data_IF_542707199836
#
_entry.id   IF_542707199836
#
_cell.length_a   1.000
_cell.length_b   1.000
_cell.length_c   1.000
_cell.angle_alpha   90.00
_cell.angle_beta   90.00
_cell.angle_gamma   90.00
#
_symmetry.space_group_name_H-M   'P 1'
#
loop_
_entity.id
_entity.type
_entity.pdbx_description
1 polymer ?
#
# COMPACT_ATOMS: atom_id res chain seq x y z
N UNK A 1 -4.46 -1.00 -65.40
CA UNK A 1 -5.19 -1.09 -64.04
C UNK A 1 -4.12 -0.43 -63.63
N UNK A 2 -4.74 1.22 -62.27
CA UNK A 2 -4.60 2.08 -62.21
C UNK A 2 -3.39 2.12 -60.99
N UNK A 3 -2.04 2.21 -61.19
CA UNK A 3 -1.23 2.70 -60.22
C UNK A 3 -1.10 3.87 -59.06
N UNK A 4 -2.30 4.61 -59.94
CA UNK A 4 -2.40 5.58 -59.13
C UNK A 4 -3.23 5.64 -57.86
N UNK A 5 -4.89 4.85 -58.21
CA UNK A 5 -5.29 4.57 -56.97
C UNK A 5 -4.87 4.04 -55.69
N UNK A 6 -3.66 3.04 -55.59
CA UNK A 6 -2.70 2.62 -54.35
C UNK A 6 -2.29 3.58 -53.85
N UNK A 7 -1.68 4.91 -54.56
CA UNK A 7 -1.25 5.48 -54.08
C UNK A 7 -2.40 6.25 -52.82
N UNK A 8 -3.12 6.68 -53.41
CA UNK A 8 -4.44 7.33 -52.58
C UNK A 8 -4.95 6.75 -51.34
N UNK A 9 -4.95 5.28 -51.70
CA UNK A 9 -5.66 4.72 -50.45
C UNK A 9 -4.23 4.14 -49.54
N UNK A 10 -2.93 4.15 -49.77
CA UNK A 10 -2.04 4.05 -48.97
C UNK A 10 -1.55 5.35 -47.86
N UNK A 11 -2.27 6.75 -48.71
CA UNK A 11 -2.24 7.97 -47.96
C UNK A 11 -3.03 8.60 -47.06
N UNK A 12 -4.41 8.06 -47.55
CA UNK A 12 -5.75 7.70 -46.58
C UNK A 12 -5.19 6.47 -45.35
N UNK A 13 -5.11 5.65 -45.29
CA UNK A 13 -4.20 4.84 -44.43
C UNK A 13 -3.03 5.50 -43.58
N UNK A 14 -1.97 5.77 -44.24
CA UNK A 14 -1.48 6.76 -43.15
C UNK A 14 -2.12 7.90 -42.51
N UNK A 15 -2.84 8.47 -43.00
CA UNK A 15 -3.40 9.56 -42.64
C UNK A 15 -4.55 9.46 -41.65
N UNK A 16 -5.66 8.09 -41.37
CA UNK A 16 -5.73 7.78 -40.69
C UNK A 16 -5.36 7.02 -39.16
N UNK A 17 -4.34 6.46 -39.32
CA UNK A 17 -2.93 6.08 -38.89
C UNK A 17 -2.58 7.07 -38.08
N UNK A 18 -1.84 8.66 -38.64
CA UNK A 18 -1.88 9.28 -37.68
C UNK A 18 -2.81 9.71 -36.66
N UNK A 19 -3.77 10.31 -37.35
CA UNK A 19 -5.27 10.86 -36.64
C UNK A 19 -5.27 9.82 -35.47
N UNK A 20 -5.18 8.51 -35.56
CA UNK A 20 -5.58 7.09 -34.28
C UNK A 20 -4.19 7.99 -33.44
N UNK A 21 -2.93 7.81 -33.65
CA UNK A 21 -2.36 7.72 -33.30
C UNK A 21 -2.18 8.83 -32.15
N UNK A 22 -2.60 10.48 -32.88
CA UNK A 22 -2.66 11.71 -32.13
C UNK A 22 -3.84 11.51 -31.12
N UNK A 23 -4.90 10.63 -31.74
CA UNK A 23 -6.05 10.60 -30.40
C UNK A 23 -5.58 9.81 -29.06
N UNK A 24 -4.79 8.79 -29.42
CA UNK A 24 -4.35 8.34 -28.53
C UNK A 24 -3.21 8.83 -27.13
N UNK A 25 -1.89 9.74 -28.15
CA UNK A 25 -1.17 10.60 -27.71
C UNK A 25 -2.13 11.71 -26.53
N UNK A 26 -3.38 12.12 -27.48
CA UNK A 26 -4.19 13.31 -26.68
C UNK A 26 -4.49 12.84 -25.32
N UNK A 27 -5.40 11.38 -25.18
CA UNK A 27 -6.07 10.92 -24.19
C UNK A 27 -4.94 10.35 -23.06
N UNK A 28 -3.64 10.13 -23.64
CA UNK A 28 -2.53 10.16 -22.53
C UNK A 28 -2.13 11.54 -22.02
N UNK A 29 -1.94 12.30 -23.02
CA UNK A 29 -1.65 13.50 -22.10
C UNK A 29 -3.00 14.10 -21.16
N UNK A 30 -4.17 14.38 -21.75
CA UNK A 30 -5.34 14.21 -20.74
C UNK A 30 -5.07 13.84 -19.51
N UNK A 31 -5.11 12.11 -19.78
CA UNK A 31 -5.01 11.64 -18.22
C UNK A 31 -3.36 11.98 -17.21
N UNK A 32 -2.70 12.31 -17.99
CA UNK A 32 -1.28 12.90 -17.46
C UNK A 32 -1.82 14.46 -16.61
N UNK A 33 -2.43 15.01 -17.74
CA UNK A 33 -2.75 16.44 -17.37
C UNK A 33 -4.19 16.45 -15.95
N UNK A 34 -5.02 15.83 -16.02
CA UNK A 34 -5.80 15.06 -14.83
C UNK A 34 -5.29 14.63 -13.33
N UNK A 35 -4.16 13.84 -14.00
CA UNK A 35 -3.58 13.19 -12.57
C UNK A 35 -2.09 14.12 -12.20
N UNK A 36 -2.02 15.13 -13.01
CA UNK A 36 -0.81 15.95 -12.35
C UNK A 36 -2.04 17.42 -11.57
N UNK A 37 -2.59 17.47 -12.28
CA UNK A 37 -3.48 18.66 -11.32
C UNK A 37 -4.07 18.04 -10.37
N UNK A 38 -4.41 16.85 -9.96
CA UNK A 38 -5.01 16.18 -8.79
C UNK A 38 -3.68 16.29 -7.77
N UNK A 39 -2.75 16.00 -8.18
CA UNK A 39 -1.40 15.76 -7.33
C UNK A 39 -0.83 17.60 -6.95
N UNK A 40 -1.34 18.31 -7.71
CA UNK A 40 -1.61 19.59 -7.38
C UNK A 40 -2.04 20.26 -6.68
N UNK A 41 -3.64 20.00 -6.82
CA UNK A 41 -4.53 20.16 -6.07
C UNK A 41 -4.56 19.82 -4.44
N UNK A 42 -3.33 17.98 -4.47
CA UNK A 42 -3.84 17.64 -3.25
C UNK A 42 -2.24 18.06 -2.71
N UNK A 43 -1.37 18.49 -3.50
CA UNK A 43 -0.19 19.02 -2.69
C UNK A 43 -0.30 20.50 -2.15
N UNK A 44 -1.50 21.64 -2.54
CA UNK A 44 -2.32 22.85 -2.70
C UNK A 44 -2.65 22.29 -1.14
N UNK A 45 -3.71 21.44 -1.02
CA UNK A 45 -4.50 21.26 -0.31
C UNK A 45 -4.04 21.12 1.47
N UNK A 46 -2.56 19.85 0.82
CA UNK A 46 -2.12 19.28 1.87
C UNK A 46 -1.04 20.82 2.55
N UNK A 47 -0.82 22.18 1.84
CA UNK A 47 0.18 22.62 2.15
C UNK A 47 -0.57 23.80 2.87
N UNK A 48 -2.09 24.00 2.86
CA UNK A 48 -2.75 24.86 2.69
C UNK A 48 -3.66 24.38 4.13
N UNK A 49 -3.25 22.98 4.50
CA UNK A 49 -4.24 22.75 6.08
C UNK A 49 -2.89 22.78 6.56
N UNK A 50 -1.25 22.01 6.27
CA UNK A 50 -0.24 21.95 7.34
C UNK A 50 0.08 23.35 7.63
N UNK A 51 -0.11 24.68 6.72
CA UNK A 51 0.63 25.83 7.22
C UNK A 51 -0.19 26.64 8.37
N UNK A 52 -1.47 26.47 8.61
CA UNK A 52 -1.83 27.01 10.32
C UNK A 52 -2.24 25.86 11.09
N UNK A 53 -1.37 25.87 11.81
CA UNK A 53 -1.84 24.93 13.12
C UNK A 53 -2.49 26.40 13.69
N UNK A 54 -3.41 26.75 14.10
CA UNK A 54 -3.83 27.35 15.58
C UNK A 54 -2.93 25.65 16.42
N UNK A 55 -2.49 26.70 17.11
CA UNK A 55 -1.78 26.35 18.53
C UNK A 55 -2.72 26.30 19.58
N UNK A 56 -3.73 25.25 19.37
CA UNK A 56 -4.68 25.37 20.63
C UNK A 56 -3.64 24.31 21.92
N UNK A 57 -3.10 25.61 22.93
CA UNK A 57 -2.28 25.02 23.95
C UNK A 57 -3.16 23.89 24.69
N UNK A 58 -3.18 22.83 24.39
CA UNK A 58 -3.53 21.45 24.70
C UNK A 58 -2.66 20.39 24.13
N UNK A 59 -1.50 20.63 24.51
CA UNK A 59 -0.81 18.88 24.66
C UNK A 59 -1.28 17.78 24.96
N UNK A 60 -2.45 17.61 24.41
CA UNK A 60 -2.89 16.04 24.17
C UNK A 60 -1.97 14.79 24.02
N UNK A 61 -1.14 14.20 24.38
CA UNK A 61 -0.51 13.08 23.48
C UNK A 61 -1.09 12.23 23.06
N UNK A 62 -0.68 12.65 21.64
CA UNK A 62 -1.54 11.59 20.65
C UNK A 62 -1.64 10.32 20.64
N UNK A 63 -2.50 9.34 20.59
CA UNK A 63 -2.42 8.07 20.84
C UNK A 63 -2.34 7.47 19.63
N UNK A 64 -1.70 6.49 20.18
CA UNK A 64 -0.78 5.03 19.74
C UNK A 64 -2.19 4.15 19.79
N UNK A 65 -2.23 3.49 18.68
CA UNK A 65 -3.05 2.53 18.47
C UNK A 65 -2.11 1.39 17.53
N UNK A 66 -1.81 -0.16 18.31
CA UNK A 66 -1.78 -1.01 16.87
C UNK A 66 -2.29 -1.85 16.93
N UNK A 67 -2.08 -2.63 15.89
CA UNK A 67 -3.10 -3.33 15.31
C UNK A 67 -2.27 -4.61 14.67
N UNK A 68 -3.04 -5.79 14.74
CA UNK A 68 -2.59 -6.88 14.18
C UNK A 68 -4.00 -7.57 14.34
N UNK A 69 -3.34 -8.82 13.06
CA UNK A 69 -5.09 -10.29 12.42
C UNK A 69 -4.00 -11.21 12.71
N UNK A 70 -4.70 -12.52 13.28
CA UNK A 70 -4.63 -13.49 13.75
C UNK A 70 -5.91 -14.66 12.71
N UNK A 71 -6.21 -16.08 12.11
CA UNK A 71 -6.83 -16.67 12.16
C UNK A 71 -6.85 -17.58 13.53
N UNK A 72 -7.25 -18.74 13.42
CA UNK A 72 -7.01 -19.43 14.56
C UNK A 72 -5.57 -20.46 14.93
N UNK A 73 -4.74 -20.37 13.86
CA UNK A 73 -3.35 -20.95 13.44
C UNK A 73 -2.30 -20.25 14.14
N UNK A 74 -2.57 -18.68 14.01
CA UNK A 74 -1.41 -17.71 14.81
C UNK A 74 -2.06 -16.93 16.03
N UNK A 75 -3.19 -17.81 16.96
CA UNK A 75 -3.33 -16.96 18.47
C UNK A 75 -2.55 -16.90 19.04
N UNK A 76 -1.28 -18.06 19.71
CA UNK A 76 -0.17 -17.40 20.32
C UNK A 76 0.78 -16.23 19.71
N UNK A 77 1.06 -16.29 18.69
CA UNK A 77 1.89 -15.35 18.22
C UNK A 77 1.61 -13.70 18.03
N UNK A 78 0.04 -13.73 18.10
CA UNK A 78 -0.89 -12.70 18.32
C UNK A 78 -1.05 -12.02 19.86
N UNK A 79 -0.51 -13.21 20.93
CA UNK A 79 -0.63 -13.03 21.91
C UNK A 79 0.65 -12.02 22.81
N UNK A 80 1.84 -12.80 21.99
CA UNK A 80 3.19 -12.69 22.35
C UNK A 80 3.42 -10.99 21.39
N UNK A 81 2.68 -10.93 20.33
CA UNK A 81 2.82 -9.88 19.90
C UNK A 81 2.23 -8.54 20.41
N UNK A 82 0.84 -8.47 21.14
CA UNK A 82 0.27 -7.71 21.83
C UNK A 82 0.65 -7.69 23.06
N UNK A 83 1.49 -8.64 23.76
CA UNK A 83 2.48 -8.53 24.09
C UNK A 83 3.48 -7.42 25.12
N UNK A 84 4.26 -7.74 23.30
CA UNK A 84 5.62 -7.14 23.19
C UNK A 84 4.70 -5.59 23.05
N UNK A 85 3.90 -5.35 22.04
CA UNK A 85 3.53 -3.81 21.84
C UNK A 85 3.16 -3.00 23.13
N UNK A 86 2.33 -2.96 24.03
CA UNK A 86 1.89 -2.87 25.41
C UNK A 86 3.07 -2.68 26.00
N UNK A 87 3.80 -3.63 26.54
CA UNK A 87 5.50 -3.70 27.24
C UNK A 87 6.69 -2.65 26.89
N UNK A 88 6.66 -3.12 25.53
CA UNK A 88 8.37 -2.94 25.22
C UNK A 88 7.37 -2.00 24.20
N UNK A 89 7.07 -1.82 23.02
CA UNK A 89 6.27 -1.33 22.20
C UNK A 89 6.04 0.33 22.85
N UNK A 90 5.02 -0.17 24.09
CA UNK A 90 4.55 1.69 24.63
C UNK A 90 3.14 2.12 23.90
N UNK A 91 2.79 1.24 23.26
CA UNK A 91 1.18 1.73 22.69
C UNK A 91 0.40 1.86 23.28
N UNK A 92 -0.49 2.77 23.41
CA UNK A 92 -1.18 2.97 24.25
C UNK A 92 -2.58 1.64 24.23
N UNK A 93 -2.70 1.39 23.13
CA UNK A 93 -3.74 -0.14 22.68
C UNK A 93 -3.76 -0.90 21.61
N UNK A 94 -3.86 -2.17 21.94
CA UNK A 94 -3.70 -3.24 20.60
C UNK A 94 -4.94 -4.00 20.42
N UNK A 95 -5.42 -3.73 19.35
CA UNK A 95 -6.59 -4.74 18.84
C UNK A 95 -6.17 -6.03 18.38
N UNK A 96 -6.20 -7.02 18.32
CA UNK A 96 -6.07 -8.81 17.76
C UNK A 96 -7.41 -8.88 17.09
N UNK A 97 -7.31 -8.58 15.96
CA UNK A 97 -8.83 -9.20 14.87
C UNK A 97 -8.71 -10.29 14.47
N UNK A 98 -9.87 -10.95 14.41
CA UNK A 98 -10.30 -12.27 13.54
C UNK A 98 -11.32 -12.37 12.76
N UNK A 99 -11.06 -13.34 11.66
CA UNK A 99 -11.73 -13.22 10.58
C UNK A 99 -13.36 -12.93 10.91
N UNK A 100 -13.98 -13.40 12.01
CA UNK A 100 -15.37 -12.63 12.48
C UNK A 100 -15.32 -11.15 12.70
N UNK A 101 -14.56 -10.80 12.55
CA UNK A 101 -14.53 -9.04 12.61
C UNK A 101 -14.40 -8.22 11.82
N UNK A 102 -14.43 -9.20 10.47
CA UNK A 102 -14.90 -8.79 9.04
C UNK A 102 -16.59 -8.62 9.04
N UNK A 103 -16.83 -6.87 8.35
CA UNK A 103 -18.39 -6.82 9.01
C UNK A 103 -18.62 -7.59 7.82
N UNK A 104 -20.34 -7.98 7.71
CA UNK A 104 -21.34 -8.72 7.01
C UNK A 104 -20.82 -8.68 5.33
N UNK A 105 -21.38 -7.43 5.33
CA UNK A 105 -20.79 -6.56 4.18
C UNK A 105 -20.04 -6.56 3.38
N UNK A 106 -19.41 -6.34 3.79
CA UNK A 106 -17.75 -6.46 2.91
C UNK A 106 -17.07 -7.80 3.05
N UNK A 107 -17.75 -8.97 3.51
CA UNK A 107 -17.87 -10.05 2.77
C UNK A 107 -17.86 -10.32 2.13
N UNK A 108 -19.57 -10.62 2.46
CA UNK A 108 -20.47 -10.24 1.14
C UNK A 108 -19.98 -9.85 -0.25
N UNK A 109 -20.07 -8.51 -0.21
CA UNK A 109 -18.90 -7.66 -1.54
C UNK A 109 -17.62 -8.55 -1.78
N UNK A 110 -16.71 -8.84 -1.05
CA UNK A 110 -15.68 -9.91 -1.67
C UNK A 110 -15.73 -11.40 -1.22
N UNK A 111 -16.60 -11.92 -1.46
CA UNK A 111 -16.75 -13.59 -1.47
C UNK A 111 -15.54 -14.02 -1.85
N UNK A 112 -15.28 -14.13 -3.38
CA UNK A 112 -14.62 -14.63 -4.18
C UNK A 112 -13.01 -14.20 -4.31
N UNK A 113 -12.87 -13.23 -3.44
CA UNK A 113 -11.58 -13.20 -2.69
C UNK A 113 -11.19 -13.87 -1.03
N UNK A 114 -11.83 -13.20 -0.45
CA UNK A 114 -12.03 -13.94 1.20
C UNK A 114 -12.49 -15.73 1.42
N UNK A 115 -13.12 -15.89 0.59
CA UNK A 115 -13.35 -17.52 0.71
C UNK A 115 -12.30 -18.23 0.14
N UNK A 116 -10.94 -17.58 -0.12
CA UNK A 116 -9.80 -18.33 -0.48
C UNK A 116 -8.44 -18.81 0.72
N UNK A 117 -7.85 -19.39 0.66
CA UNK A 117 -7.31 -20.13 1.87
C UNK A 117 -6.49 -19.41 1.75
N UNK A 118 -5.64 -19.11 0.68
CA UNK A 118 -4.34 -18.26 0.83
C UNK A 118 -4.02 -16.97 2.07
N UNK A 119 -3.26 -16.56 2.59
CA UNK A 119 -3.53 -15.77 3.30
C UNK A 119 -4.61 -15.39 4.14
N UNK A 120 -5.48 -16.33 4.13
CA UNK A 120 -6.91 -15.92 4.87
C UNK A 120 -7.64 -15.43 3.44
N UNK A 121 -7.62 -15.26 2.53
CA UNK A 121 -8.30 -14.21 1.66
C UNK A 121 -7.31 -13.26 1.28
N UNK A 122 -6.06 -13.65 0.88
CA UNK A 122 -5.07 -12.79 -0.12
C UNK A 122 -4.99 -11.61 1.24
N UNK A 123 -4.91 -11.80 2.35
CA UNK A 123 -4.56 -10.62 2.78
C UNK A 123 -5.48 -9.21 2.60
N UNK A 124 -6.44 -8.99 1.94
CA UNK A 124 -7.63 -8.09 1.83
C UNK A 124 -7.81 -7.91 3.07
N UNK A 125 -8.42 -8.45 4.17
CA UNK A 125 -8.52 -7.83 6.18
C UNK A 125 -7.44 -7.03 6.37
N UNK A 126 -6.27 -6.79 5.70
CA UNK A 126 -5.11 -6.08 5.71
C UNK A 126 -5.24 -4.31 5.81
N UNK A 127 -5.92 -4.13 4.73
CA UNK A 127 -6.14 -2.63 4.52
C UNK A 127 -7.77 -2.07 4.47
N UNK A 128 -8.50 -3.29 4.91
CA UNK A 128 -9.46 -3.41 5.29
C UNK A 128 -9.79 -2.66 6.97
N UNK A 129 -8.83 -3.76 7.80
CA UNK A 129 -8.73 -3.38 9.34
C UNK A 129 -8.19 -1.93 9.74
N UNK A 130 -6.79 -1.79 8.21
CA UNK A 130 -6.04 -0.76 8.76
C UNK A 130 -7.07 0.70 8.55
N UNK A 131 -7.56 0.76 7.50
CA UNK A 131 -8.45 1.96 7.25
C UNK A 131 -10.02 1.73 8.21
N UNK A 132 -10.81 0.56 8.65
CA UNK A 132 -11.65 0.96 9.82
C UNK A 132 -10.97 1.10 11.16
N UNK A 133 -9.84 0.94 11.59
CA UNK A 133 -9.33 1.43 12.93
C UNK A 133 -9.30 3.05 12.76
N UNK A 134 -8.16 3.16 11.40
CA UNK A 134 -7.85 5.21 11.49
C UNK A 134 -9.17 5.18 11.31
N UNK A 135 -10.43 5.06 10.93
CA UNK A 135 -11.64 5.68 10.90
C UNK A 135 -12.35 5.69 12.08
N UNK A 136 -12.25 4.74 12.92
CA UNK A 136 -13.47 4.17 13.80
C UNK A 136 -12.68 4.51 15.41
N UNK A 137 -11.78 4.38 15.70
CA UNK A 137 -10.68 4.23 16.94
C UNK A 137 -9.75 5.53 17.00
N UNK A 138 -9.19 6.09 16.15
CA UNK A 138 -7.96 7.47 16.02
C UNK A 138 -8.70 8.63 15.73
N UNK A 139 -8.28 9.85 16.42
CA UNK A 139 -8.10 11.52 16.23
C UNK A 139 -7.36 11.45 14.85
N UNK A 140 -7.37 12.68 14.36
CA UNK A 140 -6.74 13.16 13.68
C UNK A 140 -5.28 13.39 14.53
N UNK A 141 -4.49 12.87 13.85
CA UNK A 141 -3.17 13.45 14.66
C UNK A 141 -2.72 12.01 15.13
N UNK A 142 -3.65 11.57 15.55
CA UNK A 142 -3.24 9.85 16.29
C UNK A 142 -2.12 8.87 15.53
N UNK A 143 -1.84 7.94 15.76
CA UNK A 143 -1.00 6.79 15.44
C UNK A 143 -1.56 5.44 15.40
N UNK A 144 -1.92 5.33 14.34
CA UNK A 144 -1.78 3.64 14.01
C UNK A 144 -0.47 2.97 13.49
N UNK A 145 -0.02 1.79 14.44
CA UNK A 145 0.38 1.18 13.72
C UNK A 145 0.15 -0.79 13.16
N UNK A 146 0.40 -0.88 12.44
CA UNK A 146 -0.09 -2.05 11.96
C UNK A 146 1.03 -3.18 11.79
N UNK A 147 1.20 -4.64 12.26
CA UNK A 147 2.01 -5.69 12.40
C UNK A 147 1.12 -6.81 11.95
N UNK A 148 1.75 -7.95 11.58
CA UNK A 148 1.96 -9.18 11.33
C UNK A 148 1.90 -9.89 12.58
N UNK A 149 1.27 -11.13 13.03
CA UNK A 149 0.75 -11.56 14.30
C UNK A 149 2.43 -11.92 14.62
N UNK A 150 3.24 -12.73 13.60
CA UNK A 150 4.57 -13.22 13.94
C UNK A 150 5.59 -11.92 14.11
N UNK A 151 5.22 -10.70 14.58
CA UNK A 151 5.74 -9.51 14.79
C UNK A 151 5.95 -9.21 16.24
N UNK A 152 7.17 -9.19 17.06
CA UNK A 152 7.70 -8.74 18.08
C UNK A 152 8.04 -7.56 18.14
N UNK A 153 7.55 -6.33 18.83
CA UNK A 153 8.33 -5.27 19.75
C UNK A 153 9.30 -5.46 20.22
N UNK A 154 10.53 -4.74 20.33
CA UNK A 154 11.71 -4.54 21.07
C UNK A 154 12.25 -3.35 21.01
N UNK A 155 11.74 -2.89 21.01
CA UNK A 155 11.80 -1.47 21.25
C UNK A 155 10.59 -0.54 21.39
N UNK A 156 10.66 1.21 21.85
CA UNK A 156 9.56 1.83 22.18
C UNK A 156 9.47 2.60 20.62
N UNK A 157 8.23 2.50 20.21
CA UNK A 157 7.80 3.19 18.93
C UNK A 157 7.34 4.57 18.82
N UNK A 158 7.40 5.12 19.87
CA UNK A 158 7.81 6.64 19.46
C UNK A 158 9.47 7.07 19.48
N UNK A 159 10.41 6.29 19.27
CA UNK A 159 11.44 6.90 18.19
C UNK A 159 10.62 6.88 17.07
N UNK A 160 10.40 5.98 16.14
CA UNK A 160 9.88 5.94 15.20
C UNK A 160 8.70 7.30 15.04
N UNK A 161 7.83 7.37 16.24
CA UNK A 161 7.23 8.44 15.34
C UNK A 161 7.95 10.02 15.55
N UNK A 162 8.67 10.22 16.44
CA UNK A 162 9.79 11.33 16.64
C UNK A 162 10.59 11.41 15.45
N UNK A 163 10.67 10.44 14.63
CA UNK A 163 11.29 10.56 13.49
C UNK A 163 10.54 11.04 12.14
N UNK A 164 9.38 10.33 12.33
CA UNK A 164 8.33 10.74 11.31
C UNK A 164 7.89 12.41 11.86
N UNK A 165 7.61 12.67 13.13
CA UNK A 165 7.53 14.39 13.44
C UNK A 165 8.58 15.42 12.83
N UNK A 166 9.72 15.00 13.34
CA UNK A 166 11.31 15.66 12.64
C UNK A 166 11.31 15.94 11.08
N UNK A 167 10.64 14.62 10.43
CA UNK A 167 10.46 14.58 9.06
C UNK A 167 9.53 15.24 8.45
N UNK A 168 8.31 15.87 9.57
CA UNK A 168 7.13 16.43 8.60
C UNK A 168 6.09 15.25 7.59
N UNK A 169 6.67 14.30 8.47
CA UNK A 169 5.91 12.76 7.52
C UNK A 169 4.55 12.14 8.23
N UNK A 170 3.99 11.36 7.64
CA UNK A 170 2.32 10.75 7.84
C UNK A 170 3.15 9.25 8.16
N UNK A 171 3.65 9.04 7.02
CA UNK A 171 3.86 7.49 7.24
C UNK A 171 4.72 6.86 7.22
N UNK A 172 5.19 5.58 8.01
CA UNK A 172 6.58 4.73 7.53
C UNK A 172 6.11 3.89 6.88
N UNK A 173 7.49 3.02 6.54
CA UNK A 173 7.55 1.79 5.45
C UNK A 173 8.42 1.23 5.41
N UNK A 174 9.04 0.09 5.23
CA UNK A 174 9.94 -0.28 5.22
C UNK A 174 10.33 -1.30 3.83
N UNK A 175 11.61 -0.54 3.42
CA UNK A 175 12.44 -0.87 1.98
C UNK A 175 12.43 -2.24 1.79
N UNK A 176 12.65 -3.09 1.07
CA UNK A 176 13.14 -4.66 1.43
C UNK A 176 14.28 -4.36 0.05
N UNK A 177 15.44 -5.35 -0.11
CA UNK A 177 16.19 -5.62 -1.01
C UNK A 177 15.80 -6.43 -2.10
N UNK A 178 14.78 -6.69 -2.61
CA UNK A 178 13.75 -7.63 -3.75
C UNK A 178 13.49 -6.42 -4.57
N UNK A 179 13.96 -6.56 -5.84
CA UNK A 179 13.08 -5.77 -6.65
C UNK A 179 12.11 -6.35 -7.08
N UNK A 180 10.66 -5.15 -7.34
CA UNK A 180 9.36 -5.24 -7.39
C UNK A 180 8.99 -6.51 -8.19
N UNK A 181 9.17 -6.39 -9.60
CA UNK A 181 8.69 -7.29 -10.99
C UNK A 181 9.39 -8.24 -10.13
N UNK A 182 9.98 -8.86 -9.33
CA UNK A 182 10.04 -10.46 -9.03
C UNK A 182 8.70 -11.00 -8.24
N UNK A 183 8.34 -10.47 -7.50
CA UNK A 183 7.19 -10.58 -6.61
C UNK A 183 6.01 -9.95 -6.80
N UNK A 184 6.13 -9.33 -7.79
CA UNK A 184 4.46 -8.36 -8.30
C UNK A 184 4.04 -8.95 -9.67
N UNK A 185 3.01 -9.76 -9.55
CA UNK A 185 2.29 -9.84 -10.81
C UNK A 185 1.91 -9.06 -12.17
N UNK A 186 2.09 -9.27 -13.17
CA UNK A 186 2.29 -8.42 -14.58
C UNK A 186 0.76 -6.95 -14.68
N UNK A 187 -0.27 -8.05 -14.32
CA UNK A 187 -1.70 -7.13 -14.04
C UNK A 187 -1.83 -6.18 -13.06
N UNK A 188 -0.97 -6.79 -11.78
CA UNK A 188 -0.78 -5.24 -11.07
C UNK A 188 -0.36 -3.81 -11.51
N UNK A 189 0.74 -4.38 -12.64
CA UNK A 189 1.33 -3.52 -12.84
C UNK A 189 0.06 -2.62 -13.92
N UNK A 190 -0.25 -3.25 -14.44
CA UNK A 190 -1.06 -2.40 -15.50
C UNK A 190 -2.10 -2.10 -14.82
N UNK A 191 -3.11 -2.60 -13.92
CA UNK A 191 -4.25 -2.13 -13.38
C UNK A 191 -4.05 -1.02 -12.61
N UNK A 192 -2.64 -1.47 -11.92
CA UNK A 192 -2.82 -0.02 -11.15
C UNK A 192 -2.13 1.35 -11.87
N UNK A 193 -1.57 1.15 -13.27
CA UNK A 193 -1.26 2.06 -13.71
C UNK A 193 0.55 2.40 -13.61
N UNK A 194 1.58 1.36 -13.39
CA UNK A 194 2.36 1.49 -13.07
C UNK A 194 3.40 0.09 -14.22
N UNK A 195 2.82 0.27 -15.19
CA UNK A 195 3.67 -0.87 -16.20
C UNK A 195 4.65 -0.16 -16.63
N UNK A 196 6.30 -0.08 -16.15
CA UNK A 196 7.08 0.87 -16.43
C UNK A 196 8.26 0.79 -15.44
N UNK A 197 9.95 0.73 -16.17
CA UNK A 197 10.66 0.71 -15.36
C UNK A 197 10.72 0.83 -13.89
N UNK A 198 10.10 2.41 -13.76
CA UNK A 198 10.33 3.26 -12.72
C UNK A 198 9.93 2.23 -11.51
N UNK A 199 8.68 1.47 -11.75
CA UNK A 199 7.95 0.69 -10.71
C UNK A 199 8.45 -0.46 -11.20
N UNK A 200 8.65 -1.75 -11.72
CA UNK A 200 9.47 -2.95 -11.98
C UNK A 200 10.87 -3.04 -11.46
N UNK A 201 11.28 -2.06 -12.07
CA UNK A 201 13.46 -2.45 -11.58
C UNK A 201 13.45 -1.92 -10.03
N UNK A 202 12.60 -1.26 -9.52
CA UNK A 202 13.20 -0.46 -7.98
C UNK A 202 12.56 -1.29 -6.93
N UNK A 203 13.00 -1.47 -5.70
CA UNK A 203 12.63 -2.06 -4.84
C UNK A 203 11.55 -2.25 -4.40
N UNK A 204 11.07 -3.29 -3.81
CA UNK A 204 9.90 -3.77 -3.35
C UNK A 204 9.71 -3.08 -1.42
N UNK A 205 8.30 -2.56 -1.07
CA UNK A 205 7.96 -2.26 0.32
C UNK A 205 7.40 -3.77 0.79
N UNK A 206 7.96 -3.28 2.62
CA UNK A 206 7.40 -4.62 2.77
C UNK A 206 5.88 -4.57 3.82
N UNK A 207 4.66 -4.94 4.09
CA UNK A 207 3.60 -5.21 4.17
C UNK A 207 3.36 -5.73 5.92
N UNK A 208 4.11 -6.17 6.33
CA UNK A 208 4.55 -6.63 7.66
C UNK A 208 4.17 -5.61 8.84
N UNK A 209 4.98 -4.92 8.84
CA UNK A 209 5.09 -3.32 9.73
C UNK A 209 4.51 -2.28 8.32
N UNK A 210 3.63 -1.21 9.35
CA UNK A 210 2.97 -0.14 8.79
C UNK A 210 3.03 1.01 9.79
N UNK A 211 3.56 2.09 9.96
CA UNK A 211 2.80 3.32 10.77
C UNK A 211 2.38 4.27 10.24
N UNK A 212 0.94 4.92 10.53
CA UNK A 212 0.25 5.52 9.63
C UNK A 212 0.24 6.57 11.19
N UNK A 213 -0.12 8.32 10.55
CA UNK A 213 -0.30 8.64 11.33
C UNK A 213 -1.76 9.01 10.85
N UNK A 214 -2.70 9.42 11.39
CA UNK A 214 -3.71 9.81 10.86
C UNK A 214 -4.35 11.47 10.68
N UNK A 215 -4.09 11.35 9.00
CA UNK A 215 -4.57 12.69 8.57
C UNK A 215 -5.41 12.22 7.18
N UNK A 216 -5.81 13.15 6.03
CA UNK A 216 -6.84 13.17 5.18
C UNK A 216 -5.58 12.39 4.24
N UNK A 217 -4.97 13.19 4.17
CA UNK A 217 -3.40 12.36 3.06
C UNK A 217 -3.50 10.59 3.58
N UNK A 218 -3.45 10.70 4.65
CA UNK A 218 -3.27 9.02 5.19
C UNK A 218 -4.31 8.40 5.14
N UNK A 219 -5.95 8.33 5.04
CA UNK A 219 -7.05 8.36 5.30
C UNK A 219 -7.08 7.91 3.87
N UNK A 220 -7.28 8.70 2.47
CA UNK A 220 -6.87 8.78 1.03
C UNK A 220 -5.91 7.75 0.61
N UNK A 221 -4.47 7.62 0.92
CA UNK A 221 -3.52 6.56 0.95
C UNK A 221 -4.13 5.01 1.34
N UNK A 222 -5.01 5.06 2.25
CA UNK A 222 -5.38 3.58 2.81
C UNK A 222 -6.69 3.03 2.12
N UNK A 223 -7.77 4.53 1.81
CA UNK A 223 -8.70 3.94 0.76
C UNK A 223 -8.46 3.49 -0.27
N UNK A 224 -7.14 3.98 -1.41
CA UNK A 224 -6.72 3.22 -2.17
C UNK A 224 -6.17 2.09 -2.04
N UNK A 225 -5.39 1.49 -1.05
CA UNK A 225 -4.84 0.26 -0.66
C UNK A 225 -5.32 -0.62 -0.73
N UNK A 226 -7.02 -0.36 -0.04
CA UNK A 226 -8.39 -1.20 -0.12
C UNK A 226 -8.69 -1.28 -1.68
N UNK A 227 -8.72 0.22 -1.99
CA UNK A 227 -9.39 -0.23 -3.11
C UNK A 227 -8.94 -1.17 -4.25
N UNK A 228 -7.45 -1.16 -4.39
CA UNK A 228 -6.57 -1.80 -5.18
C UNK A 228 -6.95 -3.31 -4.62
N UNK A 229 -6.45 -3.55 -3.76
CA UNK A 229 -6.82 -5.15 -3.17
C UNK A 229 -8.33 -5.37 -3.10
N UNK A 230 -9.36 -5.13 -3.42
CA UNK A 230 -9.89 -5.51 -3.32
C UNK A 230 -10.68 -6.24 -5.18
N UNK A 231 -9.71 -5.81 -6.38
CA UNK A 231 -9.81 -6.52 -7.20
C UNK A 231 -8.65 -7.59 -7.49
N UNK A 232 -9.87 -8.92 -7.65
CA UNK A 232 -9.03 -10.04 -7.68
C UNK A 232 -8.28 -10.29 -9.02
N UNK A 233 -8.10 -9.71 -9.70
CA UNK A 233 -7.17 -9.43 -10.86
C UNK A 233 -5.51 -9.35 -10.47
N UNK A 234 -5.23 -8.69 -9.12
CA UNK A 234 -4.39 -7.78 -8.89
C UNK A 234 -4.02 -8.59 -7.77
N UNK A 235 -4.66 -9.10 -6.59
CA UNK A 235 -4.75 -9.35 -5.23
C UNK A 235 -4.16 -11.25 -5.59
N UNK A 236 -4.78 -11.78 -6.20
CA UNK A 236 -4.67 -13.12 -6.14
C UNK A 236 -3.46 -13.77 -7.06
N UNK A 237 -3.34 -15.04 -7.01
CA UNK A 237 -2.65 -15.79 -8.26
C UNK A 237 -3.12 -16.11 -9.37
N UNK A 238 -4.10 -16.27 -9.81
CA UNK A 238 -5.01 -15.78 -10.47
C UNK A 238 -4.25 -15.32 -11.60
N UNK A 239 -4.56 -16.32 -12.50
CA UNK A 239 -3.68 -16.14 -14.20
C UNK A 239 -3.58 -14.65 -14.52
N UNK A 240 -2.54 -14.01 -15.19
CA UNK A 240 -2.88 -12.69 -15.90
C UNK A 240 -3.54 -12.32 -17.12
N UNK A 241 -5.23 -11.33 -16.95
CA UNK A 241 -6.17 -10.97 -17.93
C UNK A 241 -5.88 -9.90 -18.27
N UNK A 242 -4.76 -9.14 -18.37
CA UNK A 242 -3.99 -7.98 -19.56
C UNK A 242 -3.50 -8.58 -20.79
N UNK A 243 -3.01 -9.66 -20.70
CA UNK A 243 -2.96 -10.45 -22.20
C UNK A 243 -1.12 -10.12 -22.57
N UNK A 244 -0.53 -10.17 -21.28
CA UNK A 244 0.96 -9.77 -21.07
C UNK A 244 1.31 -10.93 -20.08
N UNK A 245 2.65 -11.16 -20.62
CA UNK A 245 3.40 -12.42 -19.40
C UNK A 245 3.93 -11.70 -18.74
N UNK A 246 4.20 -12.06 -17.12
CA UNK A 246 5.28 -11.81 -16.07
C UNK A 246 6.17 -11.29 -16.53
N UNK A 247 6.44 -10.06 -15.97
CA UNK A 247 8.06 -9.70 -16.46
C UNK A 247 8.72 -10.97 -16.21
N UNK A 248 10.31 -10.76 -16.82
CA UNK A 248 11.41 -12.02 -16.73
C UNK A 248 11.69 -11.87 -15.36
N UNK A 249 11.47 -13.01 -14.46
CA UNK A 249 12.57 -13.28 -13.26
C UNK A 249 11.37 -13.15 -12.12
N UNK A 250 9.81 -13.15 -12.78
CA UNK A 250 8.65 -13.31 -11.28
C UNK A 250 9.07 -14.55 -11.03
N UNK A 251 8.93 -14.53 -9.36
CA UNK A 251 8.71 -15.99 -8.95
C UNK A 251 7.48 -16.04 -8.48
N UNK A 252 6.81 -15.07 -7.57
CA UNK A 252 5.64 -15.41 -6.96
C UNK A 252 4.91 -13.82 -6.80
N UNK A 253 3.63 -13.76 -6.76
CA UNK A 253 2.93 -12.59 -6.41
C UNK A 253 2.80 -12.04 -4.79
N UNK A 254 2.69 -11.51 -4.53
CA UNK A 254 3.25 -11.05 -2.65
C UNK A 254 1.73 -10.18 -2.38
N UNK A 255 0.54 -10.30 -3.05
CA UNK A 255 -0.65 -10.03 -2.97
C UNK A 255 -0.49 -8.50 -1.97
N UNK A 256 -1.40 -8.14 -1.23
CA UNK A 256 -1.69 -6.85 -0.66
C UNK A 256 -0.25 -6.31 -0.27
N UNK A 257 1.02 -6.53 0.06
CA UNK A 257 2.38 -6.01 -0.62
C UNK A 257 2.59 -5.22 -1.44
N UNK A 258 2.29 -6.08 -2.58
CA UNK A 258 2.54 -5.89 -3.81
C UNK A 258 1.68 -4.42 -4.45
N UNK A 259 0.60 -4.18 -3.69
CA UNK A 259 -0.46 -3.20 -3.77
C UNK A 259 -0.16 -2.45 -3.15
N UNK A 260 0.23 -2.15 -1.59
CA UNK A 260 1.21 -1.40 -1.06
C UNK A 260 2.07 -0.91 -1.00
N UNK A 261 3.54 -1.72 -2.04
CA UNK A 261 4.54 -1.19 -2.79
C UNK A 261 4.29 -0.51 -3.59
N UNK A 262 3.96 -0.43 -4.87
CA UNK A 262 3.08 0.07 -5.71
C UNK A 262 2.59 1.78 -5.63
N UNK A 263 2.01 1.57 -4.59
CA UNK A 263 1.14 2.53 -4.47
C UNK A 263 2.03 3.85 -3.19
N UNK A 264 3.14 3.08 -2.40
CA UNK A 264 4.21 3.99 -1.73
C UNK A 264 5.16 4.70 -2.96
N UNK A 265 5.73 3.97 -4.03
CA UNK A 265 5.57 4.66 -5.39
C UNK A 265 5.11 5.51 -6.45
N UNK A 266 3.29 5.31 -6.20
CA UNK A 266 2.74 6.40 -6.87
C UNK A 266 2.37 7.62 -5.62
N UNK A 267 2.26 7.39 -4.60
CA UNK A 267 2.33 8.64 -4.16
C UNK A 267 3.60 8.97 -3.69
N UNK A 268 4.58 8.95 -4.44
CA UNK A 268 5.96 9.53 -4.20
C UNK A 268 6.92 9.47 -2.93
N UNK A 269 5.99 8.24 -1.94
CA UNK A 269 6.57 8.31 -0.32
C UNK A 269 8.02 7.76 -0.74
N UNK A 270 8.48 7.00 -1.68
CA UNK A 270 9.94 6.28 -2.12
C UNK A 270 10.94 7.48 -2.45
N UNK A 271 10.89 8.46 -2.76
CA UNK A 271 11.70 9.29 -2.88
C UNK A 271 12.18 10.77 -2.19
N UNK A 272 11.48 10.38 -0.69
CA UNK A 272 11.54 11.36 -0.16
C UNK A 272 12.61 11.03 1.01
N UNK A 273 13.43 9.93 0.83
CA UNK A 273 14.53 9.82 1.77
C UNK A 273 13.83 9.29 2.83
N UNK A 274 12.39 8.66 3.28
CA UNK A 274 11.55 8.69 3.88
C UNK A 274 12.26 6.98 4.81
N UNK A 275 12.27 6.26 4.05
CA UNK A 275 12.67 4.72 4.41
C UNK A 275 14.08 4.93 4.85
N UNK A 276 14.63 5.31 4.94
CA UNK A 276 15.91 5.13 5.80
C UNK A 276 16.09 5.19 6.72
N UNK A 277 15.78 4.64 7.96
CA UNK A 277 15.94 4.20 9.43
C UNK A 277 17.01 3.27 9.34
N UNK A 278 18.13 3.85 9.89
CA UNK A 278 18.75 2.99 9.92
C UNK A 278 18.59 0.96 10.37
N UNK A 279 18.69 0.13 10.10
CA UNK A 279 18.36 -1.23 9.71
C UNK A 279 18.14 -1.36 11.37
N UNK A 280 18.76 -0.80 12.47
CA UNK A 280 19.06 -1.48 14.02
C UNK A 280 17.53 -1.58 14.47
N UNK A 281 16.74 -0.09 14.22
CA UNK A 281 15.43 -0.12 14.41
C UNK A 281 14.54 -1.86 14.24
N UNK A 282 14.92 -1.86 12.94
CA UNK A 282 13.97 -2.99 12.33
C UNK A 282 14.46 -4.20 12.87
N UNK A 283 15.63 -4.34 12.31
CA UNK A 283 16.17 -5.75 13.07
C UNK A 283 16.14 -6.32 14.49
N UNK A 284 15.89 -4.99 14.97
CA UNK A 284 14.80 -5.27 15.99
C UNK A 284 13.83 -5.64 15.88
N UNK A 285 12.46 -5.23 15.35
CA UNK A 285 11.60 -6.11 15.20
C UNK A 285 11.79 -7.71 14.37
N UNK A 286 12.52 -8.73 14.68
CA UNK A 286 12.23 -9.68 14.17
C UNK A 286 11.26 -10.86 14.16
N UNK A 287 10.95 -11.58 12.99
CA UNK A 287 9.73 -12.20 13.31
C UNK A 287 10.04 -13.64 14.04
N UNK A 288 9.30 -13.93 14.95
CA UNK A 288 8.82 -15.33 16.14
C UNK A 288 9.52 -16.34 15.09
N UNK A 289 9.46 -16.66 13.84
CA UNK A 289 9.62 -17.65 13.18
C UNK A 289 10.52 -18.72 13.45
N UNK A 290 11.33 -18.06 14.42
CA UNK A 290 13.00 -19.18 14.50
C UNK A 290 12.81 -19.72 15.88
N UNK A 291 11.61 -19.39 16.80
CA UNK A 291 11.82 -19.83 18.06
C UNK A 291 10.59 -20.02 18.65
N UNK A 292 10.10 -20.58 18.07
CA UNK A 292 8.69 -21.37 18.51
C UNK A 292 8.09 -22.41 17.90
N UNK A 293 9.02 -23.59 17.03
CA UNK A 293 9.31 -24.99 16.41
C UNK A 293 10.63 -25.18 16.66
N UNK A 294 10.44 -25.27 18.07
CA UNK A 294 11.45 -26.55 19.07
C UNK A 294 11.37 -27.28 20.08
#
# INVERSE_FOLDING_TARGET
>A
MNYKNNKIYILIYLLSFITFINLLLEERNRRNFIFNRFLNETKSLYNKYTKNPEKNQFENKSKIIAISYSNSIYQTQLQYCKKSALEIGKVDEFFGYKPRDIDYEFRRNNTDILSRNRGNGYWLWKPYFILKTLKDKLNFGDYLIYTDAGVLYKQNVNILINFLEKKNEDMWFYKLSNIEKTYTKRDAFILMGADNKYYSETLSYNAAFQLYKKTKFTLKFVEDYLYYSKDKRIITDDSNTQLLPNYNGFIDNRHDQTVLSLLIKKYNLANSGKTNINYTIINNLKSIKEKVFY
#
